data_IF_313929235346
#
_entry.id   IF_313929235346
#
_cell.length_a   1.000
_cell.length_b   1.000
_cell.length_c   1.000
_cell.angle_alpha   90.00
_cell.angle_beta   90.00
_cell.angle_gamma   90.00
#
_symmetry.space_group_name_H-M   'P 1'
#
loop_
_entity.id
_entity.type
_entity.pdbx_description
1 polymer ?
#
# COMPACT_ATOMS: atom_id res chain seq x y z
N UNK A 1 -2.74 27.83 0.93
CA UNK A 1 -1.33 27.25 0.12
C UNK A 1 -0.36 26.88 1.05
N UNK A 2 -0.60 25.96 1.33
CA UNK A 2 0.80 24.98 2.30
C UNK A 2 2.08 25.07 1.31
N UNK A 3 3.22 25.97 1.80
CA UNK A 3 4.06 25.83 0.78
C UNK A 3 4.79 24.55 1.26
N UNK A 4 5.64 24.23 0.21
CA UNK A 4 6.54 23.09 0.06
C UNK A 4 8.14 23.63 0.43
N UNK A 5 8.04 23.19 1.78
CA UNK A 5 9.74 23.30 1.94
C UNK A 5 10.44 22.60 1.59
N UNK A 6 11.11 22.68 0.77
CA UNK A 6 11.83 21.89 0.24
C UNK A 6 13.80 22.14 0.94
N UNK A 7 13.41 20.98 1.80
CA UNK A 7 15.18 21.31 2.84
C UNK A 7 16.10 20.33 1.35
N UNK A 8 16.96 20.32 1.65
CA UNK A 8 17.84 19.00 0.64
C UNK A 8 17.78 18.41 1.39
N UNK A 9 17.64 16.68 1.14
CA UNK A 9 17.65 15.86 1.20
C UNK A 9 18.98 15.48 2.56
N UNK A 10 19.89 15.80 2.03
CA UNK A 10 21.17 15.97 2.63
C UNK A 10 21.11 16.63 3.99
N UNK A 11 21.15 17.90 4.24
CA UNK A 11 20.09 18.49 5.32
C UNK A 11 19.29 18.16 5.91
N UNK A 12 18.38 17.31 5.69
CA UNK A 12 17.13 16.50 6.20
C UNK A 12 17.79 15.53 7.08
N UNK A 13 18.41 14.82 6.43
CA UNK A 13 19.29 13.60 7.24
C UNK A 13 20.36 14.23 8.32
N UNK A 14 21.08 14.74 7.90
CA UNK A 14 21.19 15.44 9.46
C UNK A 14 20.86 15.74 10.34
N UNK A 15 19.52 16.84 10.11
CA UNK A 15 18.73 17.13 11.38
C UNK A 15 17.73 15.92 11.55
N UNK A 16 17.40 14.99 10.71
CA UNK A 16 16.89 13.78 11.75
C UNK A 16 18.42 12.93 12.13
N UNK A 17 18.92 12.22 11.84
CA UNK A 17 19.90 11.98 12.77
C UNK A 17 20.19 12.81 14.01
N UNK A 18 20.59 14.11 13.87
CA UNK A 18 20.65 14.95 15.46
C UNK A 18 19.22 14.08 16.13
N UNK A 19 18.13 14.24 15.85
CA UNK A 19 16.79 14.54 16.53
C UNK A 19 16.29 13.26 17.10
N UNK A 20 16.44 12.20 15.84
CA UNK A 20 15.95 10.84 16.28
C UNK A 20 16.83 9.62 16.06
N UNK A 21 18.36 9.86 15.63
CA UNK A 21 19.42 9.09 15.83
C UNK A 21 20.17 9.20 16.87
N UNK A 22 19.51 9.77 18.04
CA UNK A 22 20.60 9.09 19.83
C UNK A 22 19.88 8.04 20.26
N UNK A 23 20.83 7.99 21.10
CA UNK A 23 20.58 6.55 21.82
C UNK A 23 19.62 6.54 22.43
N UNK A 24 18.35 6.76 22.52
CA UNK A 24 17.45 6.42 22.88
C UNK A 24 16.70 5.26 22.15
N UNK A 25 16.02 4.50 22.42
CA UNK A 25 16.17 2.94 22.02
C UNK A 25 14.43 3.43 21.06
N UNK A 26 14.13 4.52 20.71
CA UNK A 26 13.04 4.87 19.88
C UNK A 26 12.73 5.24 18.60
N UNK A 27 13.77 5.32 17.90
CA UNK A 27 14.16 5.21 16.59
C UNK A 27 15.15 4.10 16.01
N UNK A 28 15.32 3.53 15.02
CA UNK A 28 16.14 3.26 14.48
C UNK A 28 17.15 4.39 14.19
N UNK A 29 18.33 3.38 12.81
CA UNK A 29 19.36 4.60 12.23
C UNK A 29 17.90 5.21 10.98
N UNK A 30 18.83 6.18 10.19
CA UNK A 30 18.04 6.65 9.41
C UNK A 30 17.14 5.75 8.19
N UNK A 31 18.45 4.99 7.94
CA UNK A 31 18.25 3.51 6.75
C UNK A 31 16.99 2.75 7.07
N UNK A 32 16.90 2.59 8.52
CA UNK A 32 16.09 1.47 9.29
C UNK A 32 14.25 1.62 8.66
N UNK A 33 14.17 0.48 8.80
CA UNK A 33 12.80 0.44 8.46
C UNK A 33 11.42 0.62 9.62
N UNK A 34 10.40 0.61 9.72
CA UNK A 34 9.25 0.26 10.59
C UNK A 34 9.62 -1.38 11.25
N UNK A 35 9.49 -0.80 12.48
CA UNK A 35 9.48 -2.63 12.84
C UNK A 35 8.20 -2.90 13.53
N UNK A 36 7.32 -1.97 13.26
CA UNK A 36 6.03 -2.63 14.15
C UNK A 36 4.93 -3.33 12.53
N UNK A 37 4.71 -4.71 13.72
CA UNK A 37 4.02 -5.47 12.42
C UNK A 37 2.69 -4.49 12.11
N UNK A 38 1.84 -5.01 11.04
CA UNK A 38 0.38 -4.74 10.15
C UNK A 38 -0.47 -4.88 10.93
N UNK A 39 -0.35 -6.46 12.15
CA UNK A 39 -1.45 -6.90 12.37
C UNK A 39 -0.99 -7.04 13.62
N UNK A 40 -0.24 -5.71 14.41
CA UNK A 40 0.36 -5.42 15.82
C UNK A 40 -0.68 -5.99 16.91
N UNK A 41 -2.07 -5.22 16.61
CA UNK A 41 -3.30 -5.11 17.32
C UNK A 41 -4.35 -6.23 16.79
N UNK A 42 -3.84 -7.66 16.16
CA UNK A 42 -5.02 -8.27 15.24
C UNK A 42 -5.87 -9.16 16.58
N UNK A 43 -4.52 -9.73 17.12
CA UNK A 43 -5.15 -10.32 18.47
C UNK A 43 -5.39 -9.72 19.46
N UNK A 44 -6.35 -9.40 19.54
CA UNK A 44 -6.66 -8.54 20.71
C UNK A 44 -8.30 -8.84 21.31
N UNK A 45 -7.60 -9.35 22.57
CA UNK A 45 -8.92 -9.50 23.33
C UNK A 45 -10.09 -8.49 23.65
N UNK A 46 -11.31 -8.73 23.20
CA UNK A 46 -12.75 -8.01 23.28
C UNK A 46 -12.85 -7.83 25.18
N UNK A 47 -12.69 -6.74 25.51
CA UNK A 47 -13.18 -6.02 26.30
C UNK A 47 -11.99 -5.66 27.50
N UNK A 48 -10.80 -6.18 26.95
CA UNK A 48 -9.44 -5.42 27.46
C UNK A 48 -9.05 -4.32 26.60
N UNK A 49 -8.93 -2.51 27.44
CA UNK A 49 -8.42 -1.79 26.92
C UNK A 49 -6.90 -2.00 26.21
N UNK A 50 -6.74 -1.88 24.98
CA UNK A 50 -5.21 -1.51 24.65
C UNK A 50 -4.72 0.30 24.62
N UNK A 51 -3.98 0.36 25.38
CA UNK A 51 -3.74 2.28 25.52
C UNK A 51 -3.35 2.57 24.70
N UNK A 52 -2.07 1.53 24.06
CA UNK A 52 -1.33 1.87 23.09
C UNK A 52 -1.80 1.77 21.52
N UNK A 53 -3.05 1.91 21.17
CA UNK A 53 -4.21 1.40 20.24
C UNK A 53 -5.17 2.44 19.69
N UNK A 54 -5.11 3.18 18.57
CA UNK A 54 -5.90 4.12 18.19
C UNK A 54 -6.72 3.78 16.73
N UNK A 55 -7.84 4.31 16.66
CA UNK A 55 -8.48 4.78 15.21
C UNK A 55 -7.88 5.71 15.49
N UNK A 56 -7.03 6.43 14.39
CA UNK A 56 -6.45 7.98 14.33
C UNK A 56 -6.97 7.94 12.37
N UNK A 57 -6.37 8.91 11.88
CA UNK A 57 -6.44 9.52 10.82
C UNK A 57 -4.87 9.16 10.48
N UNK A 58 -5.10 8.47 8.68
CA UNK A 58 -4.32 7.57 8.35
C UNK A 58 -3.86 8.31 7.05
N UNK A 59 -2.85 8.69 5.73
CA UNK A 59 -2.60 8.59 4.73
C UNK A 59 -2.52 7.34 4.11
N UNK A 60 -3.57 7.23 2.97
CA UNK A 60 -3.73 5.88 1.96
C UNK A 60 -3.04 6.29 0.85
N UNK A 61 -2.12 6.07 0.51
CA UNK A 61 -1.31 6.06 -0.80
C UNK A 61 -1.97 5.03 -2.11
N UNK A 62 -2.79 5.77 -3.07
CA UNK A 62 -3.26 4.80 -3.89
C UNK A 62 -2.04 4.36 -5.12
N UNK A 63 -1.50 6.10 -5.80
CA UNK A 63 -0.70 5.63 -6.93
C UNK A 63 0.46 7.18 -6.84
N UNK A 64 1.75 6.34 -7.45
CA UNK A 64 2.81 6.78 -7.69
C UNK A 64 3.31 6.71 -9.06
N UNK A 65 3.09 8.25 -9.43
CA UNK A 65 3.61 8.10 -11.34
C UNK A 65 4.70 8.69 -11.32
N UNK A 66 5.40 8.37 -12.26
CA UNK A 66 6.61 9.44 -12.42
C UNK A 66 6.12 10.23 -13.95
N UNK A 67 6.51 11.53 -13.86
CA UNK A 67 5.57 12.73 -14.23
C UNK A 67 6.82 13.40 -14.76
N UNK A 68 6.88 14.38 -16.05
CA UNK A 68 8.08 15.21 -16.18
C UNK A 68 7.70 16.42 -16.01
N UNK A 69 8.84 17.31 -15.68
CA UNK A 69 8.53 18.55 -15.93
C UNK A 69 8.95 19.60 -16.73
N UNK A 70 9.37 18.93 -17.42
CA UNK A 70 9.93 19.66 -19.53
C UNK A 70 10.05 19.34 -20.44
N UNK A 71 9.81 17.52 -20.56
CA UNK A 71 9.14 17.38 -21.78
C UNK A 71 9.81 16.40 -22.88
N UNK A 72 10.46 15.81 -22.52
CA UNK A 72 11.05 14.37 -23.49
C UNK A 72 11.66 13.19 -22.57
N UNK A 73 10.94 12.20 -21.22
CA UNK A 73 11.53 11.19 -21.77
C UNK A 73 12.02 10.18 -22.45
N UNK A 74 13.07 9.45 -22.77
CA UNK A 74 13.07 8.41 -23.28
C UNK A 74 12.42 6.89 -22.94
N UNK A 75 11.31 6.88 -22.95
CA UNK A 75 10.91 5.58 -22.87
C UNK A 75 10.99 4.21 -23.62
N UNK A 76 11.21 3.43 -23.10
CA UNK A 76 10.83 3.03 -21.85
C UNK A 76 12.25 3.39 -20.25
N UNK A 77 11.40 3.52 -19.96
CA UNK A 77 12.07 3.91 -18.14
C UNK A 77 12.75 3.01 -17.21
N UNK A 78 13.96 2.73 -16.97
CA UNK A 78 14.49 1.50 -16.17
C UNK A 78 14.51 2.45 -14.64
N UNK A 79 13.23 2.46 -13.75
CA UNK A 79 13.31 3.03 -12.24
C UNK A 79 13.48 2.49 -11.48
N UNK A 80 14.40 3.09 -10.56
CA UNK A 80 14.94 2.45 -9.31
C UNK A 80 15.05 3.57 -8.40
N UNK A 81 15.54 3.09 -7.13
CA UNK A 81 15.46 3.50 -5.89
C UNK A 81 14.43 3.45 -4.76
N UNK A 82 14.47 4.32 -3.58
CA UNK A 82 13.79 4.13 -2.53
C UNK A 82 12.51 5.43 -2.89
N UNK A 83 10.98 5.21 -2.02
CA UNK A 83 10.18 6.31 -1.42
C UNK A 83 9.37 4.94 -0.62
N UNK A 84 9.55 5.99 0.28
CA UNK A 84 9.38 6.28 1.93
C UNK A 84 8.65 7.35 2.30
N UNK A 85 7.47 6.54 3.68
CA UNK A 85 6.59 7.51 4.39
C UNK A 85 7.17 7.70 5.30
N UNK A 86 7.25 8.26 6.39
CA UNK A 86 7.90 8.55 8.10
C UNK A 86 6.83 9.35 8.51
N UNK A 87 6.37 8.39 9.65
CA UNK A 87 5.24 9.06 10.21
C UNK A 87 5.94 9.00 11.71
N UNK A 88 5.29 9.68 12.89
CA UNK A 88 6.22 10.17 14.25
C UNK A 88 5.65 8.55 15.28
N UNK A 89 5.28 7.29 14.51
CA UNK A 89 4.96 6.29 15.75
C UNK A 89 6.24 5.88 16.26
N UNK A 90 7.31 5.69 14.72
CA UNK A 90 8.80 5.34 15.34
C UNK A 90 9.76 6.03 14.20
N UNK A 91 9.19 7.03 13.59
CA UNK A 91 10.31 7.93 12.03
C UNK A 91 10.93 7.31 11.67
N UNK A 92 10.95 5.63 11.36
CA UNK A 92 11.64 4.57 10.30
C UNK A 92 10.74 4.93 9.23
N UNK A 93 11.71 4.40 8.39
CA UNK A 93 10.77 4.25 6.90
C UNK A 93 9.48 3.13 6.36
N UNK A 94 8.67 3.96 6.47
CA UNK A 94 7.65 2.93 6.09
C UNK A 94 7.73 2.85 4.63
N UNK A 95 8.33 1.58 3.67
CA UNK A 95 8.91 1.71 2.01
C UNK A 95 7.50 1.58 1.26
N UNK A 96 7.34 2.61 0.55
CA UNK A 96 6.26 2.75 -0.44
C UNK A 96 6.76 1.78 -1.72
N UNK A 97 8.09 2.11 -2.02
CA UNK A 97 8.87 1.30 -3.23
C UNK A 97 10.03 1.31 -3.08
N UNK A 98 10.44 0.12 -3.37
CA UNK A 98 12.30 -0.31 -3.11
C UNK A 98 12.74 -1.19 -4.02
N UNK A 99 13.91 -0.49 -5.24
CA UNK A 99 13.99 -1.55 -6.06
C UNK A 99 15.50 -0.62 -6.02
N UNK A 100 16.77 -1.81 -6.40
CA UNK A 100 18.11 -1.84 -6.67
C UNK A 100 18.23 -1.44 -8.05
N UNK A 101 19.36 -0.51 -8.79
CA UNK A 101 19.86 -0.51 -9.70
C UNK A 101 19.70 -2.06 -10.45
N UNK A 102 19.69 -2.97 -10.18
CA UNK A 102 19.68 -4.44 -10.54
C UNK A 102 18.35 -5.07 -11.23
N UNK A 103 18.03 -4.05 -10.51
CA UNK A 103 16.24 -4.64 -10.47
C UNK A 103 15.17 -3.79 -10.45
N UNK A 104 15.86 -2.58 -11.83
CA UNK A 104 14.56 -1.60 -11.96
C UNK A 104 13.40 -1.87 -12.66
N UNK A 105 12.63 -1.65 -12.26
CA UNK A 105 11.13 -1.36 -13.00
C UNK A 105 10.74 -0.95 -14.47
N UNK A 106 10.52 -1.42 -15.29
CA UNK A 106 10.92 -0.99 -16.51
C UNK A 106 8.79 -0.41 -16.32
N UNK A 107 9.04 0.99 -16.82
CA UNK A 107 7.67 1.96 -16.73
C UNK A 107 7.50 2.17 -18.82
N UNK A 108 6.62 2.40 -19.13
CA UNK A 108 6.12 2.94 -20.27
C UNK A 108 5.43 4.43 -20.30
N UNK A 109 5.24 4.97 -21.54
CA UNK A 109 4.76 6.05 -21.65
C UNK A 109 2.90 5.57 -21.47
N UNK A 110 2.41 4.97 -21.67
CA UNK A 110 1.17 4.11 -21.41
C UNK A 110 0.75 4.15 -19.67
N UNK A 111 1.97 2.81 -18.82
CA UNK A 111 1.87 3.18 -17.60
C UNK A 111 3.36 3.40 -17.13
N UNK A 112 3.05 4.52 -16.77
CA UNK A 112 4.02 5.58 -16.06
C UNK A 112 4.38 5.02 -14.42
N UNK A 113 3.29 4.26 -13.81
CA UNK A 113 3.21 3.97 -12.43
C UNK A 113 4.51 2.73 -11.46
N UNK A 114 4.65 3.30 -10.76
CA UNK A 114 5.53 2.71 -9.76
C UNK A 114 4.67 1.48 -9.38
N UNK A 115 5.29 0.53 -9.33
CA UNK A 115 4.50 -1.26 -8.15
C UNK A 115 5.00 -0.65 -6.54
N UNK A 116 4.23 -0.51 -6.46
CA UNK A 116 4.27 -0.18 -4.99
C UNK A 116 3.96 -1.58 -4.14
N UNK A 117 5.02 -1.61 -3.05
CA UNK A 117 5.16 -2.99 -2.05
C UNK A 117 4.90 -2.61 -0.92
N UNK A 118 4.70 -1.29 -0.37
CA UNK A 118 4.04 -0.97 0.97
C UNK A 118 2.94 0.18 0.70
N UNK A 119 2.85 0.40 1.95
CA UNK A 119 3.44 0.65 2.99
C UNK A 119 3.23 -0.81 3.75
N UNK A 120 4.21 -1.20 5.13
CA UNK A 120 4.34 -1.96 5.47
C UNK A 120 3.46 -1.76 6.81
N UNK A 121 3.05 -1.22 6.83
CA UNK A 121 1.75 -0.70 8.10
C UNK A 121 1.10 0.62 7.78
N UNK A 122 -0.23 1.13 8.41
CA UNK A 122 -0.85 2.48 7.87
C UNK A 122 0.17 3.27 8.24
N UNK A 123 -0.05 4.01 7.49
CA UNK A 123 0.96 5.54 7.58
C UNK A 123 -0.30 6.40 8.63
N UNK A 124 0.71 6.54 10.28
CA UNK A 124 -0.25 7.15 10.76
C UNK A 124 -0.25 9.29 10.36
N UNK A 125 -1.54 9.83 10.59
CA UNK A 125 -1.29 11.41 10.02
C UNK A 125 -1.76 12.19 11.08
N UNK A 126 -1.50 11.74 12.13
CA UNK A 126 -1.78 12.35 13.32
C UNK A 126 -1.10 13.68 13.70
N UNK A 127 0.19 13.23 13.27
CA UNK A 127 1.21 14.68 13.26
C UNK A 127 1.77 14.71 11.38
N UNK A 128 2.30 15.40 10.85
CA UNK A 128 3.02 15.60 9.27
C UNK A 128 3.99 14.59 9.22
N UNK A 129 3.57 13.80 8.13
CA UNK A 129 4.15 12.88 7.36
C UNK A 129 4.98 13.39 6.62
N UNK A 130 6.37 12.94 6.50
CA UNK A 130 7.48 13.28 5.85
C UNK A 130 7.33 12.10 4.51
N UNK A 131 7.79 12.49 3.28
CA UNK A 131 8.18 11.25 2.19
C UNK A 131 9.13 11.71 1.75
N UNK A 132 9.79 10.64 1.70
CA UNK A 132 11.51 10.66 1.17
C UNK A 132 10.95 9.68 0.17
N UNK A 133 11.64 10.73 -1.06
CA UNK A 133 11.49 10.09 -2.61
C UNK A 133 13.17 9.92 -3.63
N UNK A 134 13.61 8.87 -3.47
CA UNK A 134 15.13 8.63 -4.27
C UNK A 134 15.14 7.97 -5.47
N UNK A 135 14.29 8.87 -6.14
CA UNK A 135 14.26 7.70 -7.53
C UNK A 135 15.11 8.48 -8.86
N UNK A 136 15.74 6.76 -9.44
CA UNK A 136 16.82 7.12 -10.19
C UNK A 136 16.55 6.81 -11.43
N UNK A 137 17.09 6.91 -12.72
CA UNK A 137 16.59 6.39 -13.68
C UNK A 137 17.97 5.78 -14.37
N UNK A 138 18.06 3.79 -14.86
CA UNK A 138 19.03 3.94 -15.38
C UNK A 138 19.77 4.11 -16.76
N UNK A 139 20.64 5.28 -17.18
CA UNK A 139 20.64 5.96 -17.84
C UNK A 139 21.74 4.61 -18.84
N UNK A 140 21.29 4.30 -19.94
CA UNK A 140 21.94 3.35 -20.90
C UNK A 140 23.44 4.46 -20.92
N UNK A 141 25.06 3.16 -20.03
CA UNK A 141 26.46 3.35 -20.60
C UNK A 141 26.61 5.07 -20.99
N UNK A 142 26.11 5.91 -21.55
CA UNK A 142 26.64 7.05 -22.47
C UNK A 142 26.57 8.99 -21.12
N UNK A 143 25.67 8.66 -20.62
CA UNK A 143 25.10 10.26 -20.19
C UNK A 143 25.64 10.44 -18.56
N UNK A 144 26.74 11.25 -18.07
CA UNK A 144 26.78 11.27 -16.85
C UNK A 144 26.76 12.90 -16.50
N UNK A 145 24.98 12.57 -16.53
CA UNK A 145 23.96 13.61 -16.12
C UNK A 145 22.54 12.92 -15.59
N UNK A 146 22.38 13.90 -14.00
CA UNK A 146 21.77 13.11 -13.00
C UNK A 146 20.09 13.24 -13.92
N UNK A 147 19.48 12.76 -14.73
CA UNK A 147 18.36 12.64 -14.47
C UNK A 147 17.06 12.52 -13.47
N UNK A 148 17.35 13.88 -12.86
CA UNK A 148 16.15 13.93 -12.07
C UNK A 148 14.35 13.40 -12.77
N UNK A 149 13.68 12.95 -12.18
CA UNK A 149 12.38 12.64 -12.68
C UNK A 149 11.25 13.75 -11.51
N UNK A 150 10.66 13.85 -11.51
CA UNK A 150 8.89 14.13 -11.11
C UNK A 150 8.06 12.94 -10.57
N UNK A 151 7.79 12.89 -9.24
CA UNK A 151 6.63 12.21 -8.83
C UNK A 151 5.58 12.77 -8.60
N UNK A 152 4.64 12.22 -9.16
CA UNK A 152 3.22 12.67 -8.68
C UNK A 152 2.55 11.64 -7.47
N UNK A 153 2.21 11.88 -6.38
CA UNK A 153 1.66 11.25 -5.71
C UNK A 153 -0.23 11.50 -5.38
N UNK A 154 -0.75 9.98 -5.70
CA UNK A 154 -1.86 10.37 -5.18
C UNK A 154 -2.60 9.64 -3.83
N UNK A 155 -3.32 10.29 -3.22
CA UNK A 155 -3.25 9.70 -1.73
C UNK A 155 -4.73 10.50 -1.51
N UNK A 156 -5.18 9.87 -0.04
CA UNK A 156 -6.27 10.26 0.85
C UNK A 156 -5.99 10.46 2.38
N UNK A 157 -6.50 11.42 2.91
CA UNK A 157 -6.33 11.11 4.42
C UNK A 157 -7.92 10.96 4.75
N UNK A 158 -7.67 9.90 5.09
CA UNK A 158 -8.99 9.05 6.21
C UNK A 158 -9.12 8.61 7.26
N UNK A 159 -10.06 9.95 7.83
CA UNK A 159 -10.20 10.01 9.47
C UNK A 159 -11.01 7.97 9.85
N UNK A 160 -10.26 8.40 11.25
CA UNK A 160 -10.76 6.97 12.59
C UNK A 160 -10.50 5.94 11.50
N UNK A 161 -9.73 5.65 11.27
CA UNK A 161 -8.96 4.41 10.16
C UNK A 161 -8.50 3.14 11.08
N UNK A 162 -9.53 2.11 10.93
CA UNK A 162 -8.30 0.69 10.77
C UNK A 162 -7.46 0.29 9.69
N UNK A 163 -6.64 -0.45 10.48
CA UNK A 163 -5.54 -1.28 9.58
C UNK A 163 -5.98 -2.24 8.70
N UNK A 164 -6.09 -2.80 7.45
CA UNK A 164 -6.58 -3.92 6.92
C UNK A 164 -5.46 -4.72 6.42
N UNK A 165 -4.93 -5.68 7.08
CA UNK A 165 -3.86 -6.41 6.00
C UNK A 165 -4.48 -7.74 5.59
N UNK A 166 -4.42 -7.61 4.32
CA UNK A 166 -5.03 -8.73 3.14
C UNK A 166 -4.04 -9.63 3.25
N UNK A 167 -4.14 -10.96 4.15
CA UNK A 167 -3.46 -12.42 4.66
C UNK A 167 -3.25 -12.88 2.80
N UNK A 168 -4.43 -13.30 2.28
CA UNK A 168 -4.04 -13.71 0.94
C UNK A 168 -5.50 -13.63 0.37
N UNK A 169 -4.88 -14.21 -0.93
CA UNK A 169 -6.25 -14.14 -1.71
C UNK A 169 -5.83 -16.09 -2.48
N UNK A 170 -6.87 -16.74 -2.36
CA UNK A 170 -6.62 -18.20 -3.21
C UNK A 170 -8.04 -18.75 -3.90
N UNK A 171 -7.61 -19.59 -4.33
CA UNK A 171 -8.79 -20.65 -4.96
C UNK A 171 -8.53 -21.45 -4.24
N UNK A 172 -10.30 -22.07 -3.65
CA UNK A 172 -10.14 -23.15 -2.75
C UNK A 172 -11.53 -24.25 -3.49
N UNK A 173 -12.27 -24.10 -4.26
CA UNK A 173 -12.94 -24.87 -5.21
C UNK A 173 -12.45 -24.97 -6.70
N UNK A 174 -11.67 -25.15 -7.34
CA UNK A 174 -11.30 -25.40 -8.65
C UNK A 174 -11.92 -26.46 -9.45
N UNK A 175 -12.98 -25.50 -10.25
CA UNK A 175 -13.91 -26.19 -11.53
C UNK A 175 -12.64 -26.03 -12.69
N UNK A 176 -12.34 -24.82 -12.88
CA UNK A 176 -11.10 -24.52 -13.54
C UNK A 176 -10.30 -23.57 -13.07
N UNK A 177 -9.20 -23.58 -13.36
CA UNK A 177 -8.07 -21.92 -12.86
C UNK A 177 -8.44 -21.19 -13.71
N UNK A 178 -8.81 -19.68 -12.83
CA UNK A 178 -9.47 -18.80 -13.06
C UNK A 178 -8.38 -17.46 -14.09
N UNK A 179 -7.16 -18.26 -13.21
CA UNK A 179 -5.62 -17.22 -13.77
C UNK A 179 -4.67 -17.79 -14.90
N UNK A 180 -5.74 -18.01 -15.66
CA UNK A 180 -4.52 -18.61 -16.87
C UNK A 180 -3.79 -17.74 -17.30
N UNK A 181 -4.00 -16.24 -17.75
CA UNK A 181 -3.95 -15.30 -18.25
C UNK A 181 -3.61 -13.74 -17.56
N UNK A 182 -3.05 -14.27 -16.37
CA UNK A 182 -3.23 -13.47 -15.47
C UNK A 182 -4.16 -12.79 -14.56
N UNK A 183 -3.60 -11.93 -13.67
CA UNK A 183 -5.20 -11.28 -12.90
C UNK A 183 -4.56 -10.25 -12.27
N UNK A 184 -5.62 -9.68 -11.41
CA UNK A 184 -5.46 -8.44 -10.61
C UNK A 184 -6.29 -8.49 -9.38
N UNK A 185 -5.86 -8.36 -8.20
CA UNK A 185 -6.42 -7.99 -6.77
C UNK A 185 -6.39 -6.57 -6.78
N UNK A 186 -7.80 -5.73 -6.52
CA UNK A 186 -7.53 -4.59 -5.60
C UNK A 186 -8.49 -4.24 -4.95
N UNK A 187 -8.17 -3.18 -3.94
CA UNK A 187 -9.06 -2.44 -3.28
C UNK A 187 -9.49 -1.48 -3.17
N UNK A 188 -10.52 -1.08 -2.41
CA UNK A 188 -11.45 0.13 -2.84
C UNK A 188 -12.12 0.05 -1.13
N UNK A 189 -12.17 1.90 -0.97
CA UNK A 189 -13.15 2.39 -0.49
C UNK A 189 -14.74 2.07 -0.62
N UNK A 190 -15.76 1.63 -0.49
CA UNK A 190 -17.03 1.93 -0.95
C UNK A 190 -17.43 3.59 -0.87
N UNK A 191 -17.34 4.23 -0.26
CA UNK A 191 -17.24 5.88 -0.52
C UNK A 191 -16.88 6.16 -1.30
N UNK A 192 -15.23 5.58 -2.02
CA UNK A 192 -14.67 6.19 -3.04
C UNK A 192 -15.48 5.74 -4.29
N UNK A 193 -16.29 5.39 -5.17
CA UNK A 193 -17.95 4.56 -6.11
C UNK A 193 -18.22 5.90 -6.65
N UNK A 194 -17.88 6.27 -7.78
CA UNK A 194 -18.54 7.46 -8.70
C UNK A 194 -20.04 6.69 -9.08
N UNK A 195 -20.61 8.26 -10.01
CA UNK A 195 -21.47 7.67 -11.00
C UNK A 195 -21.44 8.38 -11.98
N UNK A 196 -21.06 7.40 -12.73
CA UNK A 196 -20.30 7.76 -14.59
C UNK A 196 -21.70 7.38 -15.49
N UNK A 197 -22.21 8.19 -16.23
CA UNK A 197 -22.86 8.10 -17.32
C UNK A 197 -22.52 7.65 -18.46
N UNK A 198 -22.93 6.51 -19.18
CA UNK A 198 -22.64 5.78 -20.67
C UNK A 198 -22.90 6.93 -20.99
N UNK A 199 -22.00 6.42 -22.80
CA UNK A 199 -22.75 7.13 -24.14
C UNK A 199 -24.29 7.09 -24.69
N UNK A 200 -25.10 6.17 -23.57
CA UNK A 200 -26.90 6.09 -23.87
C UNK A 200 -27.44 6.44 -22.69
N UNK A 201 -26.41 7.30 -21.75
CA UNK A 201 -27.54 7.91 -20.49
C UNK A 201 -27.21 7.16 -20.00
N UNK A 202 -27.04 6.36 -19.43
CA UNK A 202 -27.33 5.02 -18.43
C UNK A 202 -26.29 5.36 -17.58
N UNK A 203 -26.79 5.62 -15.56
CA UNK A 203 -26.40 6.15 -14.89
C UNK A 203 -25.58 4.98 -14.04
N UNK A 204 -24.01 4.59 -14.11
CA UNK A 204 -23.37 3.54 -13.41
C UNK A 204 -22.64 4.09 -12.70
N UNK A 205 -22.48 3.26 -11.59
CA UNK A 205 -21.34 3.33 -9.99
C UNK A 205 -20.46 2.68 -11.07
N UNK A 206 -19.45 3.11 -10.89
CA UNK A 206 -17.81 2.88 -10.71
C UNK A 206 -17.08 3.06 -9.66
N UNK A 207 -15.83 2.13 -9.69
CA UNK A 207 -14.79 2.53 -8.84
C UNK A 207 -14.01 3.31 -9.65
N UNK A 208 -13.44 4.22 -9.20
CA UNK A 208 -12.26 5.07 -9.95
C UNK A 208 -10.78 4.79 -9.81
N UNK A 209 -10.52 4.19 -10.72
CA UNK A 209 -8.86 4.01 -11.38
C UNK A 209 -8.09 4.46 -10.39
N UNK A 210 -8.25 5.84 -9.95
CA UNK A 210 -7.12 6.93 -9.12
C UNK A 210 -7.18 6.12 -7.31
N UNK A 211 -8.27 6.15 -6.85
CA UNK A 211 -8.83 5.59 -5.45
C UNK A 211 -8.51 4.45 -5.29
N UNK A 212 -7.65 3.24 -6.00
CA UNK A 212 -7.62 1.77 -5.98
C UNK A 212 -6.68 1.53 -5.43
N UNK A 213 -6.24 0.45 -4.30
CA UNK A 213 -4.88 -0.20 -3.88
C UNK A 213 -4.53 -1.35 -5.20
N UNK A 214 -4.01 -1.43 -5.59
CA UNK A 214 -3.09 -2.91 -6.18
C UNK A 214 -2.53 -3.10 -5.16
N UNK A 215 -3.15 -4.51 -5.13
CA UNK A 215 -2.37 -5.85 -4.18
C UNK A 215 -1.54 -6.38 -5.25
N UNK A 216 -2.19 -6.91 -6.39
CA UNK A 216 -1.53 -7.89 -7.53
C UNK A 216 -2.28 -7.13 -8.65
N UNK A 217 -1.37 -7.34 -9.78
CA UNK A 217 -1.39 -6.76 -11.04
C UNK A 217 -0.60 -7.47 -11.66
N UNK A 218 -1.08 -9.02 -12.83
CA UNK A 218 -0.20 -9.49 -13.05
C UNK A 218 -0.39 -10.07 -14.90
N UNK A 219 0.31 -9.57 -15.76
CA UNK A 219 -0.16 -9.83 -17.16
C UNK A 219 0.87 -10.61 -17.80
N UNK A 220 0.77 -11.92 -17.42
CA UNK A 220 1.65 -13.10 -17.86
C UNK A 220 0.54 -14.12 -17.87
N UNK A 221 1.11 -15.88 -18.48
CA UNK A 221 0.81 -16.56 -18.53
C UNK A 221 1.00 -17.50 -17.07
N UNK A 222 -0.56 -17.56 -16.34
CA UNK A 222 -0.60 -18.59 -15.27
C UNK A 222 -0.03 -17.77 -14.17
N UNK A 223 -0.83 -16.79 -13.58
CA UNK A 223 -0.37 -16.07 -12.36
C UNK A 223 0.53 -17.30 -11.26
N UNK A 224 1.43 -16.88 -10.93
CA UNK A 224 2.21 -17.79 -9.84
C UNK A 224 1.94 -17.56 -8.34
N UNK A 225 1.69 -18.87 -7.88
CA UNK A 225 1.17 -19.28 -6.52
C UNK A 225 2.01 -19.76 -5.75
N UNK A 226 1.96 -19.22 -4.36
CA UNK A 226 3.05 -19.92 -3.39
C UNK A 226 2.01 -21.66 -3.20
N UNK A 227 3.03 -22.58 -2.48
CA UNK A 227 3.25 -23.93 -2.20
C UNK A 227 1.62 -23.50 -0.79
N UNK A 228 1.34 -22.67 -0.51
CA UNK A 228 0.37 -22.28 0.53
C UNK A 228 -0.83 -22.53 -0.01
N UNK A 229 -0.71 -22.32 -1.91
CA UNK A 229 -1.93 -21.86 -2.78
C UNK A 229 -2.70 -20.47 -2.76
N UNK A 230 -1.83 -19.45 -2.06
CA UNK A 230 -2.45 -18.24 -2.08
C UNK A 230 -1.65 -17.48 -3.29
N UNK A 231 -2.17 -16.64 -3.69
CA UNK A 231 -1.40 -15.60 -5.01
C UNK A 231 -0.54 -14.61 -4.10
N UNK A 232 0.94 -14.66 -5.16
CA UNK A 232 1.47 -13.68 -4.06
C UNK A 232 1.36 -12.21 -4.78
N UNK A 233 0.89 -11.76 -3.55
CA UNK A 233 0.62 -9.86 -3.31
C UNK A 233 1.66 -9.28 -3.75
N UNK A 234 1.77 -8.35 -4.37
CA UNK A 234 3.37 -7.31 -4.02
C UNK A 234 3.42 -6.24 -2.72
N UNK A 235 1.58 -6.36 -2.40
CA UNK A 235 1.23 -5.05 -1.41
C UNK A 235 -0.04 -5.96 -0.46
N UNK A 236 0.07 -5.78 0.90
CA UNK A 236 -0.63 -6.54 1.33
C UNK A 236 -1.46 -5.08 2.33
N UNK A 237 -0.75 -3.86 2.78
CA UNK A 237 -1.71 -2.89 3.64
C UNK A 237 -2.83 -1.84 2.88
N UNK A 238 -3.54 -1.71 3.71
CA UNK A 238 -5.21 -0.62 3.38
C UNK A 238 -5.46 -0.04 4.71
N UNK A 239 -5.40 0.90 4.65
CA UNK A 239 -6.43 1.44 5.20
C UNK A 239 -7.45 1.63 5.29
N UNK A 240 -8.52 1.60 6.32
CA UNK A 240 -10.06 1.82 6.14
C UNK A 240 -10.69 2.36 7.48
N UNK A 241 -11.64 3.54 6.60
CA UNK A 241 -12.29 3.99 7.25
C UNK A 241 -13.32 2.81 8.38
N UNK A 242 -13.26 3.03 9.97
CA UNK A 242 -14.29 1.87 10.58
C UNK A 242 -15.49 1.92 10.37
N UNK A 243 -15.93 3.06 9.68
CA UNK A 243 -17.65 3.33 9.55
C UNK A 243 -17.80 2.85 7.95
N UNK A 244 -16.81 2.86 7.08
CA UNK A 244 -16.98 2.77 5.87
C UNK A 244 -16.68 0.92 5.11
N UNK A 245 -16.66 0.41 4.44
CA UNK A 245 -16.43 -1.13 3.94
C UNK A 245 -15.35 -1.04 2.81
N UNK A 246 -14.79 -2.04 3.42
CA UNK A 246 -13.62 -2.14 2.23
C UNK A 246 -14.44 -3.75 1.20
N UNK A 247 -14.09 -2.93 0.00
CA UNK A 247 -14.20 -3.80 -1.28
C UNK A 247 -12.65 -4.33 -1.55
N UNK A 248 -13.15 -5.68 -1.79
CA UNK A 248 -11.80 -6.67 -2.85
C UNK A 248 -11.64 -7.02 -3.88
N UNK A 249 -11.82 -6.41 -4.70
CA UNK A 249 -12.35 -7.11 -6.46
C UNK A 249 -11.06 -8.17 -6.78
N UNK A 250 -11.47 -8.92 -7.26
CA UNK A 250 -10.61 -10.32 -7.52
C UNK A 250 -11.06 -10.59 -8.79
N UNK A 251 -9.76 -9.70 -10.16
CA UNK A 251 -10.32 -10.25 -11.60
C UNK A 251 -9.35 -11.39 -12.22
N UNK A 252 -9.83 -12.21 -13.37
CA UNK A 252 -8.79 -12.71 -14.15
C UNK A 252 -9.10 -12.31 -15.40
N UNK A 253 -8.03 -12.31 -16.21
CA UNK A 253 -7.81 -11.64 -17.74
C UNK A 253 -8.21 -13.27 -18.56
N UNK A 254 -8.31 -12.73 -19.74
CA UNK A 254 -8.77 -13.92 -20.68
C UNK A 254 -8.38 -12.49 -22.20
N UNK A 255 -8.29 -13.39 -23.09
CA UNK A 255 -7.91 -12.83 -24.37
C UNK A 255 -8.93 -11.72 -25.01
N UNK A 256 -10.42 -11.80 -24.56
CA UNK A 256 -11.94 -11.29 -24.63
C UNK A 256 -12.14 -10.36 -23.42
N UNK A 257 -11.06 -10.52 -22.46
CA UNK A 257 -11.53 -8.94 -21.49
C UNK A 257 -11.05 -9.48 -20.17
N UNK A 258 -11.96 -9.40 -19.45
CA UNK A 258 -11.58 -9.82 -17.96
C UNK A 258 -13.08 -10.13 -17.54
N UNK A 259 -13.10 -11.34 -16.83
CA UNK A 259 -14.19 -11.33 -15.47
C UNK A 259 -13.67 -10.83 -14.06
N UNK A 260 -14.48 -10.60 -13.15
CA UNK A 260 -14.65 -10.18 -12.10
C UNK A 260 -14.99 -10.48 -11.01
N UNK A 261 -15.05 -10.34 -9.64
CA UNK A 261 -15.89 -11.14 -8.57
C UNK A 261 -15.40 -10.27 -7.43
N UNK A 262 -16.47 -9.99 -6.36
CA UNK A 262 -16.59 -8.83 -5.23
C UNK A 262 -16.25 -9.51 -4.05
N UNK A 263 -15.81 -9.14 -3.11
CA UNK A 263 -16.19 -9.43 -1.36
C UNK A 263 -16.25 -8.32 -0.76
N UNK A 264 -16.90 -7.75 0.73
CA UNK A 264 -17.36 -6.54 1.19
C UNK A 264 -16.70 -7.26 2.79
N UNK A 265 -16.23 -6.52 2.92
CA UNK A 265 -15.91 -6.71 4.66
C UNK A 265 -15.95 -5.27 5.17
N UNK A 266 -16.82 -5.96 6.16
CA UNK A 266 -17.15 -4.59 7.52
C UNK A 266 -15.84 -4.24 8.23
N UNK A 267 -15.33 -3.26 8.26
CA UNK A 267 -13.80 -3.17 9.24
C UNK A 267 -14.28 -3.46 10.72
N UNK A 268 -12.70 -4.25 10.97
CA UNK A 268 -13.21 -4.24 12.92
C UNK A 268 -11.97 -4.08 13.28
N UNK A 269 -11.72 -3.72 14.36
CA UNK A 269 -10.72 -3.00 15.35
C UNK A 269 -9.48 -3.87 15.75
N UNK A 270 -10.13 -5.58 15.54
CA UNK A 270 -9.19 -6.71 15.44
C UNK A 270 -9.57 -7.93 14.42
N UNK A 271 -9.03 -8.80 15.18
CA UNK A 271 -9.23 -10.30 14.49
C UNK A 271 -8.95 -10.21 12.96
N UNK A 272 -9.70 -11.83 12.79
CA UNK A 272 -9.75 -11.96 11.37
C UNK A 272 -10.80 -11.70 10.21
N UNK A 273 -11.25 -11.60 9.39
CA UNK A 273 -12.57 -11.96 8.56
C UNK A 273 -12.25 -12.48 7.33
N UNK A 274 -13.24 -13.59 6.21
CA UNK A 274 -12.63 -14.46 5.91
C UNK A 274 -14.31 -14.18 4.82
N UNK A 275 -14.30 -14.31 3.57
CA UNK A 275 -14.76 -13.89 2.79
C UNK A 275 -14.57 -14.53 1.35
N UNK A 276 -15.64 -15.33 0.37
CA UNK A 276 -15.96 -15.73 -0.41
C UNK A 276 -16.39 -15.85 -1.66
N UNK A 277 -16.25 -15.48 -2.85
CA UNK A 277 -16.86 -14.68 -4.15
C UNK A 277 -16.79 -16.53 -4.97
N UNK A 278 -17.60 -15.96 -6.97
CA UNK A 278 -17.96 -16.62 -7.36
C UNK A 278 -16.92 -16.22 -8.31
N UNK A 279 -15.73 -16.68 -9.15
CA UNK A 279 -14.87 -16.24 -10.11
C UNK A 279 -14.94 -17.08 -11.53
N UNK A 280 -16.00 -16.61 -12.64
CA UNK A 280 -16.29 -17.96 -13.37
C UNK A 280 -16.77 -19.30 -12.80
N UNK A 281 -16.41 -20.51 -12.92
CA UNK A 281 -17.19 -21.11 -12.27
C UNK A 281 -15.99 -22.08 -10.75
N UNK A 282 -15.17 -21.12 -10.20
CA UNK A 282 -14.40 -21.34 -9.10
C UNK A 282 -14.77 -20.37 -8.46
N UNK A 283 -14.50 -21.01 -7.05
CA UNK A 283 -14.38 -19.98 -5.25
C UNK A 283 -13.39 -19.55 -4.99
N UNK A 284 -13.43 -18.17 -5.04
CA UNK A 284 -11.87 -17.38 -4.35
C UNK A 284 -12.58 -17.33 -3.01
N UNK A 285 -11.56 -17.64 -1.81
CA UNK A 285 -11.53 -16.94 -0.19
C UNK A 285 -10.62 -15.86 -0.41
N UNK A 286 -11.14 -14.85 0.13
CA UNK A 286 -9.87 -13.63 0.35
C UNK A 286 -10.02 -13.61 2.11
N UNK A 287 -9.04 -13.34 2.50
CA UNK A 287 -8.84 -13.79 4.32
C UNK A 287 -8.04 -12.17 4.43
N UNK A 288 -8.87 -11.19 5.58
CA UNK A 288 -8.02 -9.99 5.88
C UNK A 288 -7.71 -9.68 7.33
N UNK A 289 -6.73 -9.44 7.86
CA UNK A 289 -6.64 -9.43 9.57
C UNK A 289 -6.57 -8.03 9.68
N UNK A 290 -7.39 -7.62 10.84
CA UNK A 290 -7.47 -6.21 11.44
C UNK A 290 -6.81 -5.97 12.42
N UNK A 291 -6.46 -4.86 12.23
CA UNK A 291 -5.34 -4.14 13.59
C UNK A 291 -6.45 -2.59 13.68
N UNK A 292 -6.40 -2.41 14.98
CA UNK A 292 -6.03 -0.51 15.42
C UNK A 292 -4.37 -0.45 14.85
N UNK A 293 -4.72 0.70 14.74
CA UNK A 293 -3.09 1.74 14.35
C UNK A 293 -2.39 1.89 16.20
N UNK A 294 -1.08 1.68 15.67
CA UNK A 294 0.06 1.87 17.06
C UNK A 294 -0.14 3.16 17.07
N UNK A 295 -0.11 3.93 18.05
CA UNK A 295 -0.15 5.39 18.17
C UNK A 295 1.26 5.75 18.54
N UNK A 296 1.86 4.96 19.32
CA UNK A 296 3.24 5.58 19.65
C UNK A 296 4.14 4.53 20.08
N UNK A 297 5.18 4.57 20.05
CA UNK A 297 6.36 3.26 20.19
C UNK A 297 6.50 3.02 21.50
N UNK A 298 6.30 4.30 22.34
CA UNK A 298 6.11 4.41 23.99
C UNK A 298 5.11 3.74 24.50
N UNK A 299 4.38 4.00 23.87
CA UNK A 299 3.22 3.19 24.92
C UNK A 299 3.07 1.45 24.74
N UNK A 300 3.77 1.29 23.04
CA UNK A 300 3.86 -0.27 23.34
C UNK A 300 4.58 -0.32 24.33
N UNK A 301 5.82 -0.14 24.13
CA UNK A 301 7.20 -0.53 25.54
C UNK A 301 6.29 -0.70 26.79
N UNK A 302 5.95 0.67 27.23
CA UNK A 302 5.12 0.66 28.68
C UNK A 302 4.56 -0.55 28.54
N UNK A 303 3.46 -0.54 27.87
CA UNK A 303 2.13 -2.00 27.92
C UNK A 303 3.32 -3.27 28.12
N UNK A 304 4.46 -3.37 27.11
CA UNK A 304 4.89 -4.66 27.56
C UNK A 304 5.68 -4.67 28.70
N UNK A 305 6.25 -3.45 29.66
CA UNK A 305 6.91 -3.43 30.73
C UNK A 305 5.78 -4.30 31.77
N UNK A 306 4.17 -3.54 31.92
CA UNK A 306 3.35 -3.73 32.89
C UNK A 306 2.88 -5.06 32.66
N UNK A 307 2.71 -6.24 31.23
CA UNK A 307 2.59 -6.96 31.24
C UNK A 307 2.96 -8.02 31.90
N UNK A 308 4.45 -7.66 32.23
CA UNK A 308 5.83 -8.60 32.42
C UNK A 308 5.69 -8.88 34.44
N UNK A 309 4.92 -7.97 34.63
CA UNK A 309 4.67 -7.54 36.38
C UNK A 309 3.83 -8.53 36.31
#
# INVERSE_FOLDING_TARGET
MVGEERISFADYRICWESTWGSNTELCGGFEDTTTFSPMHFTQCTPGIPQLASVTGSTLQIYTIKIAEPNGKLDWPLYVYGVVAARDTVDNNRNLLFCRSRANCQMLTEEDSFLRLTGPSRAILAVDPVIFEVELRIKDGAVHIGRRSCTAELSLELLDNSVQATILGVRVVDVASWPFEHGGRVACYSRSAEVMAIDSQGIAKVTDPRSRQVILLDYKGKEIPVGSNGYLHLSRHVVSVNILDTLKVTVQAYSPSGCIAAHVYFTPKRCNISQDLCVLGDSKVEVTVAWSRLVQNKMDVSTEAIIAQT
#
